data_IF_065075130599
#
_entry.id   IF_065075130599
#
_cell.length_a   1.000
_cell.length_b   1.000
_cell.length_c   1.000
_cell.angle_alpha   90.00
_cell.angle_beta   90.00
_cell.angle_gamma   90.00
#
_symmetry.space_group_name_H-M   'P 1'
#
loop_
_entity.id
_entity.type
_entity.pdbx_description
1 polymer ?
#
# COMPACT_ATOMS: atom_id res chain seq x y z
N UNK A 1 1.39 37.25 -68.44
CA UNK A 1 1.85 35.89 -68.05
C UNK A 1 0.96 35.13 -67.13
N UNK A 2 -0.23 34.85 -66.75
CA UNK A 2 -0.46 34.20 -65.78
C UNK A 2 -0.19 32.83 -65.28
N UNK A 3 -0.60 32.80 -64.18
CA UNK A 3 0.21 31.10 -63.79
C UNK A 3 -0.76 31.05 -62.29
N UNK A 4 -2.30 30.64 -62.21
CA UNK A 4 -3.21 30.12 -61.89
C UNK A 4 -2.74 28.25 -61.36
N UNK A 5 -2.20 28.32 -60.42
CA UNK A 5 -2.09 26.82 -59.71
C UNK A 5 -3.24 26.59 -58.90
N UNK A 6 -4.25 25.55 -59.67
CA UNK A 6 -4.88 24.71 -58.63
C UNK A 6 -4.69 24.17 -57.70
N UNK A 7 -4.75 24.53 -56.41
CA UNK A 7 -4.78 23.36 -54.86
C UNK A 7 -6.32 22.51 -54.87
N UNK A 8 -5.84 21.47 -55.42
CA UNK A 8 -7.27 20.51 -55.23
C UNK A 8 -7.46 20.16 -53.76
N UNK A 9 -7.87 20.24 -52.98
CA UNK A 9 -8.61 19.89 -51.98
C UNK A 9 -8.77 18.58 -51.46
N UNK A 10 -8.19 17.52 -50.64
CA UNK A 10 -8.59 15.90 -50.77
C UNK A 10 -9.29 16.26 -49.69
N UNK A 11 -10.94 16.08 -49.78
CA UNK A 11 -11.79 16.00 -48.16
C UNK A 11 -11.41 14.79 -47.40
N UNK A 12 -10.81 14.25 -46.43
CA UNK A 12 -10.51 13.45 -45.95
C UNK A 12 -12.23 13.60 -44.61
N UNK A 13 -13.08 12.68 -44.96
CA UNK A 13 -13.86 12.41 -44.24
C UNK A 13 -13.47 11.73 -43.17
N UNK A 14 -13.54 12.16 -42.04
CA UNK A 14 -12.85 11.95 -40.44
C UNK A 14 -14.37 11.57 -39.81
N UNK A 15 -14.84 9.66 -40.12
CA UNK A 15 -15.64 9.46 -39.53
C UNK A 15 -15.42 9.46 -38.03
N UNK A 16 -15.80 10.51 -37.39
CA UNK A 16 -15.45 10.42 -35.73
C UNK A 16 -16.76 9.39 -35.19
N UNK A 17 -15.92 7.67 -34.85
CA UNK A 17 -16.37 7.15 -34.02
C UNK A 17 -16.72 7.34 -32.37
N UNK A 18 -17.99 7.74 -32.48
CA UNK A 18 -17.79 8.11 -30.87
C UNK A 18 -18.18 7.31 -30.13
N UNK A 19 -16.62 6.59 -29.43
CA UNK A 19 -16.32 6.30 -28.33
C UNK A 19 -17.89 6.19 -27.71
N UNK A 20 -18.27 5.72 -26.63
CA UNK A 20 -19.61 6.07 -25.90
C UNK A 20 -18.57 5.75 -25.04
N UNK A 21 -18.00 6.93 -24.04
CA UNK A 21 -17.52 6.62 -22.89
C UNK A 21 -19.15 6.26 -22.02
N UNK A 22 -18.46 4.61 -21.35
CA UNK A 22 -19.37 4.11 -20.41
C UNK A 22 -18.47 3.90 -19.38
N UNK A 23 -19.57 4.90 -18.34
CA UNK A 23 -19.36 4.98 -16.95
C UNK A 23 -18.78 3.91 -15.99
N UNK A 24 -17.41 3.89 -16.60
CA UNK A 24 -16.54 2.83 -15.79
C UNK A 24 -15.85 2.60 -14.91
N UNK A 25 -16.29 3.74 -14.11
CA UNK A 25 -15.43 3.79 -12.72
C UNK A 25 -16.21 2.60 -11.69
N UNK A 26 -15.68 1.10 -11.98
CA UNK A 26 -16.15 0.30 -10.88
C UNK A 26 -16.04 0.94 -9.43
N UNK A 27 -16.74 0.98 -8.65
CA UNK A 27 -17.46 1.71 -7.13
C UNK A 27 -15.61 1.01 -6.26
N UNK A 28 -15.35 2.12 -5.43
CA UNK A 28 -14.40 1.90 -4.42
C UNK A 28 -15.18 0.84 -3.28
N UNK A 29 -14.40 0.23 -3.02
CA UNK A 29 -14.89 -1.22 -2.06
C UNK A 29 -14.01 -1.09 -0.90
N UNK A 30 -14.63 -0.64 0.20
CA UNK A 30 -14.12 -1.37 1.20
C UNK A 30 -13.59 -2.55 1.43
N UNK A 31 -12.34 -3.21 2.56
CA UNK A 31 -12.05 -4.49 2.91
C UNK A 31 -11.77 -4.34 4.10
N UNK A 32 -13.03 -5.18 4.85
CA UNK A 32 -12.68 -5.06 6.72
C UNK A 32 -12.65 -6.70 6.53
N UNK A 33 -11.52 -7.34 7.08
CA UNK A 33 -11.24 -8.15 7.51
C UNK A 33 -11.57 -8.41 9.06
N UNK A 34 -12.22 -9.84 9.64
CA UNK A 34 -12.75 -10.16 10.35
C UNK A 34 -11.50 -9.68 11.63
N UNK A 35 -12.27 -9.30 12.76
CA UNK A 35 -11.42 -8.32 13.81
C UNK A 35 -10.95 -6.47 13.35
N UNK A 36 -11.15 -6.24 12.64
CA UNK A 36 -11.10 -4.72 12.31
C UNK A 36 -12.21 -4.02 12.45
N UNK A 37 -13.46 -4.68 12.62
CA UNK A 37 -14.42 -3.40 12.88
C UNK A 37 -14.77 -2.36 13.95
N UNK A 38 -13.61 -2.24 14.99
CA UNK A 38 -13.35 -1.56 15.70
C UNK A 38 -12.41 -0.17 15.52
N UNK A 39 -11.96 -0.92 14.31
CA UNK A 39 -11.39 0.71 13.73
C UNK A 39 -11.85 1.53 12.93
N UNK A 40 -12.32 0.69 12.07
CA UNK A 40 -13.77 1.16 11.82
C UNK A 40 -14.79 2.30 11.97
N UNK A 41 -15.34 1.64 13.10
CA UNK A 41 -16.46 2.52 13.92
C UNK A 41 -15.90 3.46 14.73
N UNK A 42 -14.40 2.98 15.36
CA UNK A 42 -14.06 4.21 16.07
C UNK A 42 -13.08 5.79 15.47
N UNK A 43 -12.67 4.83 14.69
CA UNK A 43 -11.40 5.70 13.80
C UNK A 43 -11.59 6.27 12.14
N UNK A 44 -13.21 5.64 11.71
CA UNK A 44 -13.40 5.66 10.22
C UNK A 44 -12.69 5.97 9.73
N UNK A 45 -11.89 4.77 9.35
CA UNK A 45 -10.83 4.20 8.38
C UNK A 45 -10.89 2.94 7.81
N UNK A 46 -11.07 2.17 6.71
CA UNK A 46 -11.06 1.06 5.97
C UNK A 46 -9.66 0.46 6.27
N UNK A 47 -9.12 -0.70 6.30
CA UNK A 47 -8.16 -1.29 6.94
C UNK A 47 -7.21 -1.60 5.20
N UNK A 48 -8.34 -1.86 4.11
CA UNK A 48 -7.67 -1.82 2.89
C UNK A 48 -9.26 -0.96 2.12
N UNK A 49 -9.04 -0.41 0.72
CA UNK A 49 -9.63 0.19 -0.26
C UNK A 49 -9.56 -0.71 -1.38
N UNK A 50 -10.73 -1.17 -2.14
CA UNK A 50 -9.97 -1.64 -3.66
C UNK A 50 -10.45 -0.18 -4.68
N UNK A 51 -9.95 0.20 -5.47
CA UNK A 51 -10.49 1.17 -6.23
C UNK A 51 -9.62 0.53 -7.98
N UNK A 52 -10.79 -0.04 -8.57
CA UNK A 52 -9.94 -0.54 -9.91
C UNK A 52 -9.50 -1.78 -9.32
N UNK A 53 -8.25 -2.02 -10.21
CA UNK A 53 -7.36 -2.96 -9.95
C UNK A 53 -6.17 -2.75 -9.07
N UNK A 54 -6.28 -1.66 -8.31
CA UNK A 54 -5.32 -0.97 -7.40
C UNK A 54 -6.15 -1.40 -5.87
N UNK A 55 -5.30 -1.81 -4.57
CA UNK A 55 -5.75 -2.04 -3.48
C UNK A 55 -4.97 -1.39 -3.08
N UNK A 56 -5.30 -0.36 -2.10
CA UNK A 56 -4.59 0.57 -1.53
C UNK A 56 -5.07 0.41 0.38
N UNK A 57 -3.82 -0.42 0.64
CA UNK A 57 -3.95 -0.76 2.46
C UNK A 57 -3.37 0.78 3.28
N UNK A 58 -4.18 0.66 3.94
CA UNK A 58 -4.12 1.30 5.24
C UNK A 58 -2.22 0.96 6.10
N UNK A 59 -1.69 1.80 6.39
CA UNK A 59 -0.52 1.87 7.67
C UNK A 59 -0.48 0.43 8.40
N UNK A 60 -0.15 -0.28 8.98
CA UNK A 60 0.35 -1.12 9.75
C UNK A 60 1.41 -0.91 10.54
N UNK A 61 1.29 -0.58 11.84
CA UNK A 61 1.90 -0.08 12.94
C UNK A 61 2.95 -1.13 13.35
N UNK A 62 4.20 -1.17 13.29
CA UNK A 62 4.74 -2.32 14.42
C UNK A 62 5.12 -1.51 15.72
N UNK A 63 4.54 -2.26 16.73
CA UNK A 63 4.93 -1.65 17.71
C UNK A 63 5.65 -2.79 19.00
N UNK A 64 6.30 -2.24 19.38
CA UNK A 64 7.18 -2.42 20.65
C UNK A 64 6.33 -3.31 21.69
N UNK A 65 6.57 -4.91 22.21
CA UNK A 65 6.26 -5.21 23.18
C UNK A 65 5.46 -4.38 24.23
N UNK A 66 4.61 -5.14 25.17
CA UNK A 66 4.53 -4.50 26.71
C UNK A 66 4.87 -5.75 27.46
N UNK A 67 5.51 -6.08 28.65
CA UNK A 67 5.27 -6.39 29.92
C UNK A 67 4.32 -6.78 30.28
N UNK A 68 3.71 -7.81 31.60
CA UNK A 68 2.57 -8.13 31.38
C UNK A 68 1.76 -6.72 32.69
N UNK A 69 2.99 -5.94 33.01
CA UNK A 69 2.57 -4.60 33.41
C UNK A 69 1.98 -3.70 32.50
N UNK A 70 2.22 -3.79 31.40
CA UNK A 70 1.89 -2.50 30.28
C UNK A 70 2.93 -1.91 30.10
N UNK A 71 4.08 -1.92 30.96
CA UNK A 71 5.25 -1.42 30.52
C UNK A 71 6.06 -1.46 28.51
N UNK A 72 6.69 -0.91 28.21
CA UNK A 72 7.02 -0.73 27.15
C UNK A 72 8.54 -1.94 27.61
N UNK A 73 8.60 -3.07 26.58
CA UNK A 73 9.81 -3.66 27.01
C UNK A 73 11.05 -2.92 25.63
N UNK A 74 12.37 -2.28 26.57
CA UNK A 74 13.12 -1.66 25.48
C UNK A 74 13.51 -2.65 24.00
N UNK A 75 13.80 -1.42 22.91
CA UNK A 75 14.11 -2.34 21.65
C UNK A 75 15.87 -3.03 21.93
N UNK A 76 14.88 -4.38 20.97
CA UNK A 76 16.53 -5.09 20.95
C UNK A 76 16.19 -5.75 19.83
N UNK A 77 17.01 -6.29 18.87
CA UNK A 77 17.18 -7.05 17.66
C UNK A 77 15.62 -8.25 17.67
N UNK A 78 15.74 -9.08 18.89
CA UNK A 78 14.77 -9.89 18.78
C UNK A 78 13.40 -8.86 18.99
N UNK A 79 12.95 -8.17 19.76
CA UNK A 79 11.83 -7.29 19.60
C UNK A 79 11.38 -6.79 18.52
N UNK A 80 12.71 -5.77 17.70
CA UNK A 80 12.05 -5.60 16.54
C UNK A 80 11.59 -6.82 15.66
N UNK A 81 12.46 -7.28 15.81
CA UNK A 81 12.27 -8.27 14.52
C UNK A 81 10.75 -9.07 14.58
N UNK A 82 10.64 -9.65 16.25
CA UNK A 82 8.58 -9.80 16.71
C UNK A 82 7.90 -8.64 16.21
N UNK A 83 8.48 -7.39 16.56
CA UNK A 83 7.21 -6.22 15.94
C UNK A 83 7.13 -6.25 14.70
N UNK A 84 8.38 -6.65 13.98
CA UNK A 84 8.51 -6.13 12.15
C UNK A 84 7.45 -7.38 11.99
N UNK A 85 7.57 -8.55 12.20
CA UNK A 85 6.90 -10.09 11.75
C UNK A 85 5.74 -9.61 11.99
N UNK A 86 5.04 -9.14 13.57
CA UNK A 86 3.46 -9.16 13.52
C UNK A 86 3.00 -8.44 12.35
N UNK A 87 3.88 -6.46 12.12
CA UNK A 87 3.25 -5.99 11.59
C UNK A 87 3.05 -6.35 9.38
N UNK A 88 4.03 -7.64 9.64
CA UNK A 88 4.18 -8.33 8.06
C UNK A 88 3.07 -9.39 7.94
N UNK A 89 2.73 -9.75 9.23
CA UNK A 89 2.04 -11.06 9.35
C UNK A 89 0.26 -10.43 9.65
N UNK A 90 0.10 -9.56 9.92
CA UNK A 90 -0.50 -8.51 9.83
C UNK A 90 -1.34 -7.60 8.49
N UNK A 91 -0.79 -7.24 7.51
CA UNK A 91 -0.66 -7.14 6.28
C UNK A 91 -0.75 -7.90 5.63
N UNK A 92 -0.26 -9.19 6.03
CA UNK A 92 -0.51 -10.30 4.97
C UNK A 92 -1.82 -11.24 5.29
N UNK A 93 -2.61 -10.67 6.30
CA UNK A 93 -3.86 -11.19 6.75
C UNK A 93 -5.14 -10.08 6.01
N UNK A 94 -4.63 -8.47 6.46
CA UNK A 94 -5.56 -7.86 5.18
C UNK A 94 -5.42 -8.05 3.52
N UNK A 95 -4.65 -8.24 3.19
CA UNK A 95 -4.12 -8.96 1.66
C UNK A 95 -5.07 -9.89 1.20
N UNK A 96 -4.84 -10.95 2.14
CA UNK A 96 -5.94 -12.38 2.02
C UNK A 96 -7.25 -12.01 1.78
N UNK A 97 -7.97 -10.82 2.93
CA UNK A 97 -8.97 -10.57 2.80
C UNK A 97 -9.57 -9.71 1.99
N UNK A 98 -8.46 -8.78 0.83
CA UNK A 98 -8.38 -8.66 -0.54
C UNK A 98 -8.40 -9.32 -1.46
N UNK A 99 -8.09 -10.68 -1.42
CA UNK A 99 -7.68 -11.41 -2.54
C UNK A 99 -6.79 -11.66 -3.06
N UNK A 100 -5.56 -10.53 -2.69
CA UNK A 100 -3.81 -10.58 -2.97
C UNK A 100 -2.97 -11.43 -2.18
N UNK A 101 -1.84 -11.29 -2.30
CA UNK A 101 -0.96 -11.44 -1.40
C UNK A 101 0.44 -10.43 -1.35
N UNK A 102 1.25 -10.78 -0.52
CA UNK A 102 2.89 -10.25 -0.44
C UNK A 102 3.24 -9.90 -2.05
N UNK A 103 3.15 -11.11 -3.23
CA UNK A 103 3.75 -10.86 -4.57
C UNK A 103 2.35 -10.14 -5.34
N UNK A 104 1.98 -9.53 -4.97
CA UNK A 104 0.78 -8.33 -5.31
C UNK A 104 1.24 -6.82 -5.32
N UNK A 105 2.17 -6.89 -4.51
CA UNK A 105 2.34 -5.42 -4.48
C UNK A 105 3.35 -4.88 -4.74
N UNK A 106 2.93 -3.98 -4.95
CA UNK A 106 4.04 -3.12 -6.26
C UNK A 106 4.24 -1.82 -5.48
N UNK A 107 4.22 -0.91 -4.65
CA UNK A 107 4.71 -0.19 -3.77
C UNK A 107 4.62 -0.29 -2.06
N UNK A 108 5.65 -0.10 -1.58
CA UNK A 108 5.90 -0.20 -0.31
C UNK A 108 6.84 1.15 -0.04
N UNK A 109 5.67 2.23 1.13
CA UNK A 109 6.68 2.90 2.12
C UNK A 109 6.44 2.35 3.46
N UNK A 110 8.19 2.95 3.94
CA UNK A 110 8.18 2.70 5.55
C UNK A 110 8.58 3.87 6.19
N UNK A 111 7.79 3.56 7.25
CA UNK A 111 8.18 5.14 8.19
C UNK A 111 9.10 4.60 9.73
N UNK A 112 9.72 5.56 10.31
CA UNK A 112 10.65 4.66 11.16
C UNK A 112 10.59 5.59 12.19
N UNK A 113 10.87 5.35 13.09
CA UNK A 113 11.40 6.43 14.48
C UNK A 113 12.76 6.12 14.90
N UNK A 114 13.35 5.44 14.38
CA UNK A 114 14.83 5.28 14.88
C UNK A 114 15.20 4.44 13.48
N UNK A 115 15.70 5.00 12.35
CA UNK A 115 15.48 4.48 10.87
C UNK A 115 16.66 3.68 10.86
N UNK A 116 17.78 4.31 11.76
CA UNK A 116 19.44 3.61 11.51
C UNK A 116 19.27 2.51 12.85
N UNK A 117 18.59 2.31 13.42
CA UNK A 117 18.40 1.30 14.45
C UNK A 117 17.87 0.25 14.02
N UNK A 118 16.73 0.14 13.22
CA UNK A 118 15.44 -0.29 12.25
C UNK A 118 15.50 -1.15 11.41
N UNK A 119 16.07 -0.47 10.67
CA UNK A 119 16.13 -0.74 8.74
C UNK A 119 16.85 -2.23 8.33
N UNK A 120 18.11 -2.48 9.36
CA UNK A 120 18.33 -3.41 8.96
C UNK A 120 17.90 -4.95 9.55
N UNK A 121 17.22 -4.55 10.43
CA UNK A 121 16.08 -5.72 11.44
C UNK A 121 15.14 -5.81 10.36
N UNK A 122 14.26 -4.71 10.00
CA UNK A 122 13.07 -4.61 8.95
C UNK A 122 13.62 -5.15 7.78
N UNK A 123 14.74 -5.11 6.94
CA UNK A 123 15.05 -5.77 5.91
C UNK A 123 15.05 -7.23 5.57
N UNK A 124 15.51 -7.79 6.98
CA UNK A 124 15.63 -9.43 7.26
C UNK A 124 14.13 -10.00 7.46
N UNK A 125 13.56 -9.66 8.24
CA UNK A 125 12.57 -9.60 8.08
C UNK A 125 11.62 -9.83 6.82
N UNK A 126 10.98 -8.79 5.83
CA UNK A 126 10.68 -8.23 5.02
C UNK A 126 11.72 -9.67 3.99
N UNK A 127 12.55 -10.17 3.93
CA UNK A 127 12.85 -11.09 2.84
C UNK A 127 12.38 -12.40 3.32
N UNK A 128 11.56 -12.78 4.12
CA UNK A 128 10.51 -14.07 4.80
C UNK A 128 9.48 -13.45 3.81
N UNK A 129 9.34 -12.49 3.54
CA UNK A 129 7.21 -12.28 3.11
C UNK A 129 7.70 -11.77 1.58
N UNK A 130 8.41 -11.29 1.21
CA UNK A 130 8.99 -10.31 -0.38
C UNK A 130 9.91 -10.78 -1.22
N UNK A 131 9.16 -11.65 -2.25
CA UNK A 131 10.26 -12.20 -3.14
C UNK A 131 10.16 -11.01 -4.19
N UNK A 132 11.10 -11.72 -5.64
CA UNK A 132 11.54 -11.20 -6.70
C UNK A 132 10.43 -11.61 -7.70
N UNK A 133 9.84 -10.41 -8.42
CA UNK A 133 10.46 -8.96 -8.65
C UNK A 133 10.12 -8.40 -7.24
N UNK A 134 10.99 -7.06 -6.48
CA UNK A 134 10.48 -6.81 -5.21
C UNK A 134 10.27 -5.44 -5.54
N UNK A 135 8.99 -4.74 -4.78
CA UNK A 135 8.53 -3.97 -5.14
C UNK A 135 9.35 -2.35 -4.79
N UNK A 136 8.47 -1.59 -5.65
CA UNK A 136 9.74 0.21 -4.97
C UNK A 136 9.49 0.48 -3.79
N UNK A 137 10.20 0.57 -2.75
CA UNK A 137 10.49 1.10 -1.84
C UNK A 137 11.00 2.03 -1.10
N UNK A 138 10.20 2.98 -0.26
CA UNK A 138 10.99 4.65 0.30
C UNK A 138 10.74 3.86 1.44
N UNK A 139 12.13 4.16 2.53
CA UNK A 139 11.81 4.39 4.21
C UNK A 139 12.14 5.49 4.40
N UNK A 140 11.26 6.07 5.37
CA UNK A 140 11.52 7.27 5.77
C UNK A 140 11.83 7.68 7.29
N UNK A 141 12.47 8.19 7.80
CA UNK A 141 13.01 8.53 9.44
C UNK A 141 11.49 9.72 9.47
N UNK A 142 11.03 9.96 10.73
CA UNK A 142 9.92 10.37 11.00
C UNK A 142 10.23 10.52 12.43
N UNK A 143 9.17 11.77 13.54
CA UNK A 143 9.22 12.14 14.41
C UNK A 143 8.41 11.00 15.76
N UNK A 144 7.44 10.42 14.94
CA UNK A 144 6.67 9.45 15.51
C UNK A 144 5.01 8.81 15.41
N UNK A 145 4.66 8.33 15.72
CA UNK A 145 3.73 7.39 15.12
C UNK A 145 2.61 7.18 16.14
N UNK A 146 1.21 7.08 15.93
CA UNK A 146 0.24 6.14 16.63
C UNK A 146 0.04 4.59 16.43
N UNK A 147 -0.40 4.03 17.27
CA UNK A 147 0.31 4.53 19.32
C UNK A 147 1.50 4.81 19.56
N UNK A 148 2.01 5.02 20.82
CA UNK A 148 2.83 5.87 21.71
C UNK A 148 4.54 4.63 21.27
N UNK A 149 3.86 3.54 20.87
CA UNK A 149 5.17 2.21 21.24
C UNK A 149 5.49 1.94 19.70
N UNK A 150 4.83 2.74 18.66
CA UNK A 150 5.16 2.58 17.31
C UNK A 150 6.49 2.50 17.24
N UNK A 151 7.29 1.71 16.46
CA UNK A 151 8.64 2.32 15.87
C UNK A 151 8.58 2.28 14.67
N UNK A 152 7.38 1.71 14.04
CA UNK A 152 7.91 2.02 12.34
C UNK A 152 6.16 1.39 11.82
N UNK A 153 6.08 2.07 10.51
CA UNK A 153 4.76 2.01 10.02
C UNK A 153 4.56 1.60 8.79
N UNK A 154 4.29 0.79 8.02
CA UNK A 154 4.52 -0.29 6.59
C UNK A 154 3.09 0.10 6.09
N UNK A 155 3.33 0.69 4.94
CA UNK A 155 1.97 1.17 4.06
C UNK A 155 2.47 0.83 2.60
N UNK A 156 1.43 -0.37 2.09
CA UNK A 156 1.53 -0.68 0.34
C UNK A 156 0.69 -0.29 -0.56
N UNK A 157 0.93 -0.57 -1.83
CA UNK A 157 -0.09 -0.47 -2.37
C UNK A 157 0.10 -1.68 -3.11
N UNK A 158 -1.31 -2.19 -3.68
CA UNK A 158 -0.91 -3.87 -4.39
C UNK A 158 -2.17 -3.60 -5.80
N UNK A 159 -1.23 -4.21 -7.24
CA UNK A 159 -1.78 -4.34 -7.89
C UNK A 159 -2.59 -5.92 -8.08
N UNK A 160 -3.96 -5.80 -8.50
CA UNK A 160 -4.79 -7.29 -8.25
C UNK A 160 -5.70 -7.01 -8.86
N UNK A 161 -5.64 -7.00 -10.69
CA UNK A 161 -6.42 -6.86 -11.26
C UNK A 161 -7.67 -7.71 -11.33
N UNK A 162 -9.00 -7.45 -11.63
CA UNK A 162 -10.76 -8.20 -11.83
C UNK A 162 -10.76 -8.80 -13.46
#
# INVERSE_FOLDING_TARGET
MFKTALFSILSLNLTACAATATDNSAPIVAIVPEGFESVVSQLHYSPAVRAGDFIYLAGVVAGLPQDEQGNLVPASDENLERSFDNAFQAIAYVLAAAGASWDDVVDMTSYHTDLPGQIGVMARVKDRYVTEPYPAWTAIDIDRLFPDNGIAEIKVVVYAPQ
#
